data_IF_131264015356
#
_entry.id   IF_131264015356
#
_cell.length_a   1.000
_cell.length_b   1.000
_cell.length_c   1.000
_cell.angle_alpha   90.00
_cell.angle_beta   90.00
_cell.angle_gamma   90.00
#
_symmetry.space_group_name_H-M   'P 1'
#
loop_
_entity.id
_entity.type
_entity.pdbx_description
1 polymer ?
#
# COMPACT_ATOMS: atom_id res chain seq x y z
N UNK A 1 -23.04 31.28 4.66
CA UNK A 1 -21.61 30.66 4.40
C UNK A 1 -20.72 31.76 4.20
N UNK A 2 -19.86 32.31 5.30
CA UNK A 2 -19.44 33.32 5.16
C UNK A 2 -18.15 33.32 5.57
N UNK A 3 -17.26 32.21 6.66
CA UNK A 3 -16.40 32.11 6.72
C UNK A 3 -14.88 30.73 5.43
N UNK A 4 -14.11 32.31 5.96
CA UNK A 4 -12.69 31.07 5.01
C UNK A 4 -11.83 30.86 6.23
N UNK A 5 -10.98 30.36 5.68
CA UNK A 5 -10.02 29.57 6.91
C UNK A 5 -8.64 29.21 6.32
N UNK A 6 -7.42 29.56 6.93
CA UNK A 6 -6.29 29.37 6.40
C UNK A 6 -5.19 28.73 7.48
N UNK A 7 -4.37 28.23 6.73
CA UNK A 7 -3.39 27.13 7.26
C UNK A 7 -2.29 26.95 7.18
N UNK A 8 -0.98 27.82 7.35
CA UNK A 8 -0.04 27.74 6.65
C UNK A 8 1.11 26.60 7.64
N UNK A 9 2.09 27.08 8.13
CA UNK A 9 2.84 25.97 8.97
C UNK A 9 2.22 24.80 9.24
N UNK A 10 1.05 24.71 9.57
CA UNK A 10 0.89 23.26 10.66
C UNK A 10 0.35 22.81 9.20
N UNK A 11 -0.42 22.92 8.15
CA UNK A 11 -0.77 22.37 6.79
C UNK A 11 0.70 21.71 6.79
N UNK A 12 1.78 22.83 6.22
CA UNK A 12 3.04 22.81 5.08
C UNK A 12 4.11 21.81 6.11
N UNK A 13 4.26 22.20 7.21
CA UNK A 13 5.52 21.96 7.65
C UNK A 13 5.74 21.33 8.55
N UNK A 14 4.42 20.87 9.77
CA UNK A 14 4.54 20.13 11.19
C UNK A 14 3.87 18.70 10.26
N UNK A 15 5.07 18.12 9.27
CA UNK A 15 4.42 16.63 8.66
C UNK A 15 6.11 16.33 8.70
N UNK A 16 6.18 15.19 8.85
CA UNK A 16 7.80 14.38 8.36
C UNK A 16 7.39 13.10 7.58
N UNK A 17 8.38 12.35 7.58
CA UNK A 17 8.05 10.96 6.71
C UNK A 17 7.43 10.00 7.90
N UNK A 18 7.69 10.57 9.26
CA UNK A 18 7.36 9.43 10.01
C UNK A 18 6.20 9.07 10.26
N UNK A 19 5.61 10.67 10.17
CA UNK A 19 3.90 11.19 10.09
C UNK A 19 2.72 9.62 9.43
N UNK A 20 3.04 9.23 8.61
CA UNK A 20 2.93 8.62 7.42
C UNK A 20 3.73 7.11 7.40
N UNK A 21 4.71 7.02 8.39
CA UNK A 21 5.55 5.67 8.41
C UNK A 21 5.86 5.49 6.82
N UNK A 22 6.20 6.72 5.74
CA UNK A 22 6.78 6.46 4.55
C UNK A 22 7.83 5.61 4.79
N UNK A 23 8.35 4.38 3.96
CA UNK A 23 9.60 3.37 3.94
C UNK A 23 9.40 2.53 2.63
N UNK A 24 10.80 2.62 1.96
CA UNK A 24 11.26 1.49 1.14
C UNK A 24 11.87 -0.08 1.43
N UNK A 25 11.68 -0.44 0.98
CA UNK A 25 12.29 -2.08 1.71
C UNK A 25 12.62 -2.82 0.18
N UNK A 26 13.61 -3.88 0.18
CA UNK A 26 13.57 -4.47 -0.51
C UNK A 26 12.38 -5.97 -0.55
N UNK A 27 12.23 -6.49 -1.11
CA UNK A 27 11.69 -7.34 -1.25
C UNK A 27 11.51 -8.86 -1.82
N UNK A 28 12.17 -8.92 -2.56
CA UNK A 28 12.54 -10.10 -3.55
C UNK A 28 14.08 -9.95 -4.13
N UNK A 29 15.00 -10.70 -4.31
CA UNK A 29 15.96 -10.93 -4.62
C UNK A 29 16.39 -12.68 -5.66
N UNK A 30 16.77 -11.76 -7.34
CA UNK A 30 17.28 -13.23 -8.00
C UNK A 30 18.74 -13.47 -7.50
N UNK A 31 19.77 -14.75 -7.50
CA UNK A 31 20.40 -15.02 -7.13
C UNK A 31 21.05 -16.18 -8.40
N UNK A 32 21.65 -16.44 -9.32
CA UNK A 32 21.93 -17.21 -10.15
C UNK A 32 20.38 -17.75 -10.96
N UNK A 33 19.90 -16.83 -11.08
CA UNK A 33 18.17 -17.18 -11.94
C UNK A 33 17.03 -17.39 -10.49
N UNK A 34 17.50 -17.61 -9.89
CA UNK A 34 16.34 -18.47 -8.39
C UNK A 34 15.89 -16.44 -7.53
N UNK A 35 14.69 -16.95 -7.93
CA UNK A 35 14.25 -15.84 -6.59
C UNK A 35 14.32 -16.33 -5.13
N UNK A 36 14.30 -15.13 -4.43
CA UNK A 36 14.50 -15.28 -3.06
C UNK A 36 13.78 -14.21 -2.46
N UNK A 37 12.93 -13.89 -1.73
CA UNK A 37 12.05 -13.25 -0.52
C UNK A 37 12.94 -12.92 0.14
N UNK A 38 13.28 -11.27 0.47
CA UNK A 38 13.98 -10.51 1.38
C UNK A 38 12.84 -9.83 2.07
N UNK A 39 13.20 -10.08 3.74
CA UNK A 39 12.96 -9.05 4.43
C UNK A 39 13.51 -8.67 5.76
N UNK A 40 12.78 -7.76 6.17
CA UNK A 40 13.39 -7.52 7.91
C UNK A 40 12.67 -7.71 8.70
N UNK A 41 13.06 -8.55 9.57
CA UNK A 41 12.17 -9.24 10.91
C UNK A 41 12.81 -8.76 12.44
N UNK A 42 12.91 -7.16 12.50
CA UNK A 42 13.58 -7.10 13.75
C UNK A 42 13.37 -7.79 15.02
N UNK A 43 13.93 -8.08 16.30
CA UNK A 43 13.63 -8.86 17.37
C UNK A 43 12.81 -8.02 18.30
N UNK A 44 13.34 -6.42 18.49
CA UNK A 44 12.71 -5.93 19.64
C UNK A 44 11.66 -4.77 19.01
N UNK A 45 11.10 -5.08 17.33
CA UNK A 45 10.09 -4.45 16.93
C UNK A 45 9.35 -5.14 15.84
N UNK A 46 8.61 -5.58 16.57
CA UNK A 46 7.38 -6.44 15.60
C UNK A 46 6.77 -6.11 14.38
N UNK A 47 6.55 -5.07 15.17
CA UNK A 47 5.78 -3.42 13.77
C UNK A 47 6.74 -3.06 13.28
N UNK A 48 8.21 -3.20 12.90
CA UNK A 48 8.46 -3.03 11.97
C UNK A 48 8.99 -4.27 10.77
N UNK A 49 8.60 -5.00 11.01
CA UNK A 49 8.45 -6.17 9.79
C UNK A 49 8.56 -5.47 8.82
N UNK A 50 9.20 -6.25 7.52
CA UNK A 50 8.77 -5.76 6.14
C UNK A 50 7.96 -7.11 5.24
N UNK A 51 7.29 -6.81 4.56
CA UNK A 51 6.09 -7.75 3.55
C UNK A 51 7.79 -8.63 2.16
N UNK A 52 7.10 -9.58 2.03
CA UNK A 52 8.15 -10.40 1.43
C UNK A 52 7.85 -11.01 0.09
N UNK A 53 8.70 -10.97 -0.92
CA UNK A 53 8.45 -11.14 -2.25
C UNK A 53 7.69 -10.21 -3.30
N UNK A 54 7.18 -10.59 -4.56
CA UNK A 54 6.04 -9.85 -5.50
C UNK A 54 5.62 -9.48 -4.62
N UNK A 55 5.13 -8.55 -4.63
CA UNK A 55 3.62 -7.36 -4.28
C UNK A 55 2.61 -7.18 -5.30
N UNK A 56 1.45 -7.47 -4.75
CA UNK A 56 0.11 -6.55 -5.58
C UNK A 56 -0.64 -6.15 -5.28
N UNK A 57 -0.96 -4.97 -5.18
CA UNK A 57 -2.84 -3.97 -4.43
C UNK A 57 -3.59 -4.63 -4.87
N UNK A 58 -4.45 -5.03 -3.93
CA UNK A 58 -6.16 -5.57 -4.98
C UNK A 58 -6.90 -4.78 -3.75
N UNK A 59 -8.25 -4.68 -4.14
CA UNK A 59 -9.64 -4.42 -3.90
C UNK A 59 -10.28 -5.51 -2.87
N UNK A 60 -10.38 -5.64 -1.93
CA UNK A 60 -10.52 -6.65 -0.85
C UNK A 60 -11.73 -7.06 -1.14
N UNK A 61 -13.01 -6.66 -1.84
CA UNK A 61 -14.16 -6.96 -2.49
C UNK A 61 -13.67 -7.93 -3.74
N UNK A 62 -12.61 -7.89 -4.60
CA UNK A 62 -12.53 -8.62 -5.42
C UNK A 62 -11.32 -9.97 -5.02
N UNK A 63 -10.69 -9.68 -3.93
CA UNK A 63 -9.77 -11.18 -3.53
C UNK A 63 -10.11 -12.23 -3.52
N UNK A 64 -9.76 -12.82 -3.99
CA UNK A 64 -10.69 -14.21 -4.29
C UNK A 64 -9.48 -15.60 -4.16
N UNK A 65 -10.12 -16.45 -3.92
CA UNK A 65 -9.45 -17.49 -3.34
C UNK A 65 -8.20 -17.79 -2.21
N UNK A 66 -8.62 -16.78 -1.22
CA UNK A 66 -7.76 -17.27 0.39
C UNK A 66 -8.62 -16.77 1.43
N UNK A 67 -8.18 -17.81 2.17
CA UNK A 67 -9.16 -17.79 3.63
C UNK A 67 -8.35 -17.20 4.90
N UNK A 68 -9.13 -16.68 6.20
CA UNK A 68 -8.85 -16.16 7.01
C UNK A 68 -7.21 -16.62 8.03
N UNK A 69 -6.97 -18.18 6.93
CA UNK A 69 -5.41 -18.47 7.54
C UNK A 69 -4.20 -17.95 6.64
N UNK A 70 -4.81 -17.28 5.54
CA UNK A 70 -3.56 -16.40 4.89
C UNK A 70 -3.85 -14.94 5.29
N UNK A 71 -4.46 -14.62 6.36
CA UNK A 71 -3.89 -13.15 7.03
C UNK A 71 -2.58 -13.46 7.39
N UNK A 72 -1.90 -12.28 7.25
CA UNK A 72 -0.61 -11.87 7.67
C UNK A 72 -0.63 -11.74 9.18
N UNK A 73 0.40 -12.92 9.78
CA UNK A 73 0.37 -12.91 11.10
C UNK A 73 1.67 -12.64 11.53
N UNK A 74 2.61 -11.88 12.33
CA UNK A 74 3.46 -11.65 12.73
C UNK A 74 4.26 -12.71 13.36
N UNK A 75 5.39 -12.59 13.40
CA UNK A 75 6.19 -13.79 14.14
C UNK A 75 6.06 -14.01 15.58
N UNK A 76 5.41 -15.03 15.68
CA UNK A 76 4.57 -15.34 17.66
C UNK A 76 5.57 -16.06 18.03
N UNK A 77 5.66 -15.82 19.19
CA UNK A 77 6.82 -16.68 20.42
C UNK A 77 6.58 -17.76 20.61
N UNK A 78 5.17 -18.88 20.36
CA UNK A 78 5.14 -20.54 20.89
C UNK A 78 6.11 -21.53 19.42
N UNK A 79 5.74 -20.70 18.41
CA UNK A 79 6.55 -21.68 16.98
C UNK A 79 6.64 -20.51 16.00
N UNK A 80 7.91 -19.64 16.30
CA UNK A 80 8.57 -18.54 15.31
C UNK A 80 8.54 -18.88 13.66
N UNK A 81 7.73 -18.25 13.03
CA UNK A 81 8.31 -18.27 11.50
C UNK A 81 8.84 -17.43 11.69
N UNK A 82 10.39 -17.29 10.65
CA UNK A 82 10.87 -15.23 10.61
C UNK A 82 9.91 -14.55 9.38
N UNK A 83 9.68 -14.06 10.05
CA UNK A 83 9.15 -13.06 9.02
C UNK A 83 7.22 -13.01 9.11
N UNK A 84 6.79 -13.63 9.98
CA UNK A 84 5.45 -14.22 10.19
C UNK A 84 5.02 -15.16 8.91
N UNK A 85 3.81 -15.46 9.07
CA UNK A 85 3.28 -16.13 8.12
C UNK A 85 1.60 -15.28 7.63
N UNK A 86 1.04 -15.91 6.65
CA UNK A 86 -0.20 -15.82 6.13
C UNK A 86 1.02 -14.42 5.04
N UNK A 87 0.33 -13.94 4.02
CA UNK A 87 0.72 -13.23 2.59
C UNK A 87 -0.39 -12.11 2.48
N UNK A 88 -1.75 -12.11 3.08
CA UNK A 88 -2.93 -10.83 2.90
C UNK A 88 -2.84 -9.83 3.90
N UNK A 89 -2.20 -8.62 3.87
CA UNK A 89 -1.95 -7.23 4.45
C UNK A 89 -2.92 -6.76 3.71
N UNK A 90 -4.29 -6.28 5.35
CA UNK A 90 -5.41 -4.94 4.93
C UNK A 90 -4.76 -4.04 5.24
N UNK A 91 -5.38 -2.99 4.49
CA UNK A 91 -5.60 -1.84 4.90
C UNK A 91 -6.30 -1.84 6.06
N UNK A 92 -6.32 -0.39 6.92
CA UNK A 92 -7.02 -0.24 8.13
C UNK A 92 -8.45 -0.03 7.96
N UNK A 93 -8.73 0.27 7.16
CA UNK A 93 -10.16 0.41 6.63
C UNK A 93 -11.03 -1.00 5.80
N UNK A 94 -9.99 -1.66 6.10
CA UNK A 94 -10.35 -3.01 4.83
C UNK A 94 -10.64 -3.18 4.08
N UNK A 95 -10.85 -1.79 2.87
CA UNK A 95 -10.71 -1.37 1.72
C UNK A 95 -9.61 -2.10 0.31
N UNK A 96 -9.04 -2.72 0.67
CA UNK A 96 -7.51 -2.86 0.12
C UNK A 96 -6.71 -4.20 0.51
N UNK A 97 -5.91 -4.43 0.14
CA UNK A 97 -4.93 -5.59 0.70
C UNK A 97 -3.74 -5.66 -0.55
N UNK A 98 -2.77 -5.64 0.16
CA UNK A 98 -1.60 -6.19 -0.15
C UNK A 98 -1.46 -7.62 -0.39
N UNK A 99 -1.54 -8.40 -1.11
CA UNK A 99 -1.16 -10.02 -1.32
C UNK A 99 0.72 -9.94 -1.69
N UNK A 100 1.34 -11.01 -0.81
CA UNK A 100 2.59 -10.70 -1.21
C UNK A 100 3.35 -12.20 -1.41
N UNK A 101 4.15 -11.87 -1.69
CA UNK A 101 4.97 -13.68 -1.59
C UNK A 101 4.76 -13.99 -3.35
N UNK A 102 4.36 -13.21 -4.42
CA UNK A 102 4.01 -13.93 -5.58
C UNK A 102 2.58 -14.39 -5.26
N UNK A 103 1.97 -14.00 -4.49
CA UNK A 103 0.11 -14.74 -4.56
C UNK A 103 -0.64 -14.20 -5.28
N UNK A 104 -0.27 -12.34 -5.53
CA UNK A 104 -1.18 -12.15 -6.01
C UNK A 104 -1.82 -12.55 -7.46
N UNK A 105 -3.34 -11.79 -7.90
CA UNK A 105 -3.81 -12.20 -9.28
C UNK A 105 -2.81 -10.44 -10.12
N UNK A 106 -2.04 -10.71 -11.04
CA UNK A 106 -1.81 -9.80 -11.75
C UNK A 106 -3.03 -9.20 -12.05
N UNK A 107 -3.77 -9.21 -13.11
CA UNK A 107 -5.08 -9.15 -13.33
C UNK A 107 -6.21 -7.89 -12.26
N UNK A 108 -5.46 -8.05 -10.87
CA UNK A 108 -6.40 -7.86 -10.20
C UNK A 108 -5.07 -6.49 -9.56
N UNK A 109 -3.76 -6.59 -10.13
CA UNK A 109 -3.13 -5.50 -9.63
C UNK A 109 -3.72 -4.28 -9.93
N UNK A 110 -3.95 -3.41 -8.66
CA UNK A 110 -4.25 -1.83 -9.00
C UNK A 110 -3.18 -0.56 -9.15
N UNK A 111 -2.10 -1.76 -8.74
CA UNK A 111 -0.69 -0.82 -9.31
C UNK A 111 -0.70 -0.73 -10.96
N UNK A 112 0.12 0.76 -11.48
CA UNK A 112 0.16 0.79 -13.06
C UNK A 112 1.65 0.94 -12.81
N UNK A 113 1.89 0.56 -13.79
CA UNK A 113 3.62 1.12 -14.76
C UNK A 113 3.20 1.99 -14.96
N UNK A 114 3.69 3.36 -14.58
CA UNK A 114 4.19 4.38 -14.50
C UNK A 114 5.16 4.78 -15.15
N UNK A 115 6.24 3.77 -15.19
CA UNK A 115 7.46 3.95 -16.02
C UNK A 115 8.53 3.39 -15.87
N UNK A 116 8.86 3.17 -17.40
CA UNK A 116 9.41 1.90 -17.57
C UNK A 116 10.99 1.98 -18.47
N UNK A 117 11.89 1.10 -18.54
CA UNK A 117 12.95 1.66 -19.34
C UNK A 117 13.63 3.23 -19.23
N UNK A 118 13.58 4.12 -18.26
CA UNK A 118 13.99 5.66 -18.69
C UNK A 118 13.04 6.40 -19.32
N UNK A 119 12.00 5.54 -19.32
CA UNK A 119 10.61 6.46 -19.97
C UNK A 119 9.33 6.52 -19.13
N UNK A 120 8.80 7.93 -19.19
CA UNK A 120 7.48 8.02 -18.45
C UNK A 120 6.37 7.08 -19.47
N UNK A 121 5.26 6.30 -18.50
CA UNK A 121 3.98 5.63 -19.44
C UNK A 121 3.20 6.62 -19.16
N UNK A 122 2.89 7.35 -18.10
CA UNK A 122 1.71 7.74 -17.78
C UNK A 122 2.15 9.09 -16.86
N UNK A 123 1.02 10.43 -17.24
CA UNK A 123 1.40 11.53 -16.54
C UNK A 123 -0.18 11.98 -16.30
N UNK A 124 -0.46 12.19 -14.82
CA UNK A 124 -1.72 12.70 -14.39
C UNK A 124 -1.85 14.40 -14.05
N UNK A 125 -2.44 15.00 -14.41
CA UNK A 125 -2.87 15.94 -14.93
C UNK A 125 -3.44 15.97 -13.39
N UNK A 126 -3.56 17.60 -12.68
CA UNK A 126 -4.04 17.84 -11.21
C UNK A 126 -5.73 17.65 -11.16
N UNK A 127 -6.04 18.14 -12.31
CA UNK A 127 -7.69 17.78 -12.24
C UNK A 127 -8.14 16.51 -12.09
N UNK A 128 -7.79 15.82 -12.61
CA UNK A 128 -7.71 14.06 -12.83
C UNK A 128 -7.34 13.38 -11.27
N UNK A 129 -5.87 13.86 -10.59
CA UNK A 129 -5.74 13.91 -9.46
C UNK A 129 -6.48 14.47 -8.31
N UNK A 130 -7.09 15.55 -8.67
CA UNK A 130 -8.08 16.10 -7.67
C UNK A 130 -9.49 15.17 -7.43
N UNK A 131 -10.17 14.93 -8.77
CA UNK A 131 -11.02 14.00 -9.13
C UNK A 131 -11.54 12.58 -8.35
N UNK A 132 -10.23 12.22 -8.37
CA UNK A 132 -9.52 10.69 -7.76
C UNK A 132 -9.65 10.62 -6.19
N UNK A 133 -9.03 12.13 -5.93
CA UNK A 133 -8.93 12.39 -4.36
C UNK A 133 -10.24 13.02 -3.41
N UNK A 134 -11.08 12.94 -4.17
CA UNK A 134 -12.42 13.34 -3.79
C UNK A 134 -13.42 12.56 -3.06
N UNK A 135 -13.96 13.40 -2.11
CA UNK A 135 -14.60 12.42 -0.86
C UNK A 135 -16.48 12.44 -1.19
N UNK A 136 -16.83 11.36 -0.72
CA UNK A 136 -18.39 11.64 -0.85
C UNK A 136 -18.98 13.46 -0.72
N UNK A 137 -19.89 13.99 -1.29
CA UNK A 137 -20.37 15.54 -1.29
C UNK A 137 -18.62 16.50 -1.34
N UNK A 138 -17.75 15.98 -1.56
CA UNK A 138 -16.57 16.87 -1.73
C UNK A 138 -16.53 17.77 -3.20
N UNK A 139 -15.46 19.11 -3.17
CA UNK A 139 -15.39 19.86 -3.94
C UNK A 139 -15.43 19.51 -5.27
N UNK A 140 -14.74 18.48 -5.61
CA UNK A 140 -14.52 18.35 -7.31
C UNK A 140 -15.29 17.07 -7.68
N UNK A 141 -15.95 16.66 -6.97
CA UNK A 141 -17.01 15.55 -7.47
C UNK A 141 -18.63 16.09 -7.68
N UNK A 142 -18.96 16.75 -8.83
CA UNK A 142 -20.40 16.64 -9.85
C UNK A 142 -21.47 16.55 -9.39
N UNK A 143 -21.43 17.16 -7.75
CA UNK A 143 -22.63 17.82 -7.19
C UNK A 143 -23.52 19.07 -8.06
N UNK A 144 -24.58 18.59 -8.34
CA UNK A 144 -25.21 19.66 -8.99
C UNK A 144 -25.12 21.13 -7.89
N UNK A 145 -24.46 21.95 -8.82
CA UNK A 145 -25.29 23.05 -8.43
C UNK A 145 -26.82 23.21 -8.21
N UNK A 146 -27.16 23.90 -7.17
CA UNK A 146 -29.02 23.84 -7.19
C UNK A 146 -28.92 25.48 -6.53
#
# INVERSE_FOLDING_TARGET
DNIGFGSGGALLQKLNRDTFKCAFKCAEITINGEKRDVFKDPITDKGKASKKGRLTLQLASETTGFTDADKYKPRSDANPVPGGTGCLHYSTDGKFVTVASGRGDPKKDILVDVFKNGSLLVDYTLDEIRKEADIKNGPFGGGKTS
#
